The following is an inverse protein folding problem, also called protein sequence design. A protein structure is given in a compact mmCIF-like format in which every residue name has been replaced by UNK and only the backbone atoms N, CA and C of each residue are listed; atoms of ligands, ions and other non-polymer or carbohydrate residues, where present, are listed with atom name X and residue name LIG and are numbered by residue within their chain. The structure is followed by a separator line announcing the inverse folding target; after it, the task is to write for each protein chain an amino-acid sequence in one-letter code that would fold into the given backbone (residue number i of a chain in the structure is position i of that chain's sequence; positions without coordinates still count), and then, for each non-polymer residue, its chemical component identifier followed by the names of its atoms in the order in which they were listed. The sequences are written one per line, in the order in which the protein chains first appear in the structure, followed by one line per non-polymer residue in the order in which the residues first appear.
data_IF_245059618010
#
_entry.id   IF_245059618010
#
_cell.length_a   1.000
_cell.length_b   1.000
_cell.length_c   1.000
_cell.angle_alpha   90.00
_cell.angle_beta   90.00
_cell.angle_gamma   90.00
#
_symmetry.space_group_name_H-M   'P 1'
#
loop_
_entity.id
_entity.type
_entity.pdbx_description
1 polymer ?
#
# COMPACT_ATOMS: atom_id res chain seq x y z
N UNK A 1 5.23 -6.82 3.46
CA UNK A 1 4.86 -5.81 4.88
C UNK A 1 3.35 -6.67 5.16
N UNK A 2 2.48 -7.03 5.16
CA UNK A 2 1.64 -7.38 5.54
C UNK A 2 2.05 -8.13 7.25
N UNK A 3 2.95 -9.01 6.75
CA UNK A 3 3.64 -10.06 8.08
C UNK A 3 4.17 -8.79 9.23
N UNK A 4 4.83 -8.08 9.00
CA UNK A 4 5.25 -6.36 9.76
C UNK A 4 4.45 -5.92 10.43
N UNK A 5 3.15 -5.87 9.45
CA UNK A 5 2.03 -4.89 10.25
C UNK A 5 1.32 -5.94 10.95
N UNK A 6 1.46 -7.26 10.89
CA UNK A 6 0.86 -8.11 12.17
C UNK A 6 1.02 -8.26 12.94
N UNK A 7 2.46 -8.16 12.78
CA UNK A 7 3.20 -8.67 14.35
C UNK A 7 4.13 -7.46 14.90
N UNK A 8 3.48 -6.08 14.67
CA UNK A 8 3.49 -4.80 15.12
C UNK A 8 4.99 -4.63 15.25
N UNK A 9 6.18 -4.95 14.53
CA UNK A 9 7.34 -5.22 14.12
C UNK A 9 7.90 -3.57 13.82
N UNK A 10 7.25 -2.57 13.49
CA UNK A 10 7.54 -1.25 12.58
C UNK A 10 6.45 -0.08 12.79
N UNK A 11 7.28 1.27 13.16
CA UNK A 11 6.10 2.55 13.11
C UNK A 11 5.75 2.78 11.77
N UNK A 12 4.82 2.88 11.50
CA UNK A 12 4.73 3.12 10.46
C UNK A 12 4.77 4.55 10.39
N UNK A 13 4.58 5.55 11.28
CA UNK A 13 5.11 6.94 11.18
C UNK A 13 5.85 7.00 10.64
N UNK A 14 6.78 7.13 11.23
CA UNK A 14 8.34 6.75 11.03
C UNK A 14 8.69 6.54 9.32
N UNK A 15 8.29 4.82 9.13
CA UNK A 15 7.92 4.45 7.60
C UNK A 15 7.85 5.54 6.58
N UNK A 16 6.72 5.84 6.97
CA UNK A 16 5.81 7.07 5.73
C UNK A 16 6.81 8.61 5.67
N UNK A 17 7.31 8.62 6.65
CA UNK A 17 8.07 9.98 6.86
C UNK A 17 9.63 10.06 6.10
N UNK A 18 9.89 8.71 6.39
CA UNK A 18 11.47 8.15 5.91
C UNK A 18 11.36 8.19 3.99
N UNK A 19 10.19 7.66 3.70
CA UNK A 19 9.52 7.45 2.18
C UNK A 19 9.15 8.92 1.86
N UNK A 20 8.46 9.70 2.53
CA UNK A 20 8.49 11.00 1.93
C UNK A 20 9.96 11.81 1.93
N UNK A 21 10.38 11.58 2.87
CA UNK A 21 12.02 12.04 2.36
C UNK A 21 12.90 11.80 1.30
N UNK A 22 13.26 10.24 1.35
CA UNK A 22 13.27 9.62 0.48
C UNK A 22 13.19 10.13 -1.22
N UNK A 23 11.15 10.04 -0.97
CA UNK A 23 10.86 10.67 -2.71
C UNK A 23 11.69 11.62 -2.88
N UNK A 24 11.07 13.14 -2.11
CA UNK A 24 11.53 14.24 -2.18
C UNK A 24 12.84 14.61 -2.19
N UNK A 25 13.66 13.87 -1.82
CA UNK A 25 15.69 13.58 -2.34
C UNK A 25 15.43 13.32 -3.79
N UNK A 26 14.64 12.27 -4.26
CA UNK A 26 14.60 11.85 -5.82
C UNK A 26 14.05 12.90 -6.73
N UNK A 27 13.24 13.95 -6.22
CA UNK A 27 12.53 14.97 -7.23
C UNK A 27 11.56 14.01 -7.73
N UNK A 28 10.54 13.16 -6.69
CA UNK A 28 9.58 12.03 -7.10
C UNK A 28 8.20 12.55 -5.83
N UNK A 29 7.69 13.81 -6.62
CA UNK A 29 6.18 14.12 -5.57
C UNK A 29 5.18 12.58 -5.75
N UNK A 30 4.91 11.54 -4.40
CA UNK A 30 4.28 10.84 -4.54
C UNK A 30 3.65 11.30 -3.17
N UNK A 31 1.99 11.99 -3.56
CA UNK A 31 1.27 12.11 -3.02
C UNK A 31 0.00 10.43 -2.92
N UNK A 32 -1.06 10.80 -1.97
CA UNK A 32 -1.56 10.00 -1.60
C UNK A 32 -2.66 9.12 -2.81
N UNK A 33 -3.34 10.39 -3.44
CA UNK A 33 -4.05 9.99 -4.69
C UNK A 33 -3.06 9.29 -5.91
N UNK A 34 -1.68 9.41 -5.71
CA UNK A 34 -0.63 9.31 -7.11
C UNK A 34 -0.66 7.65 -6.59
N UNK A 35 -0.43 7.39 -5.01
CA UNK A 35 -0.08 5.91 -4.92
C UNK A 35 -1.31 4.81 -5.15
N UNK A 36 -2.40 5.30 -4.12
CA UNK A 36 -3.68 4.90 -4.61
C UNK A 36 -4.16 4.74 -6.27
N UNK A 37 -4.14 5.73 -6.94
CA UNK A 37 -4.12 5.19 -8.59
C UNK A 37 -3.58 4.25 -8.79
N UNK A 38 -2.25 4.69 -8.63
CA UNK A 38 -1.29 3.59 -8.78
C UNK A 38 -1.13 1.88 -8.66
N UNK A 39 -1.71 1.69 -7.45
CA UNK A 39 -2.23 0.79 -6.67
C UNK A 39 -3.39 0.06 -7.54
N UNK A 40 -4.42 0.94 -7.46
CA UNK A 40 -5.48 0.40 -8.16
C UNK A 40 -4.71 -0.15 -9.68
N UNK A 41 -4.30 0.64 -10.51
CA UNK A 41 -3.60 -0.06 -11.69
C UNK A 41 -3.09 -1.30 -11.27
N UNK A 42 -2.20 -1.43 -10.64
CA UNK A 42 -1.99 -2.42 -10.41
C UNK A 42 -2.52 -3.77 -10.04
N UNK A 43 -3.53 -3.44 -8.89
CA UNK A 43 -4.33 -4.38 -8.95
C UNK A 43 -5.03 -5.44 -9.93
N UNK A 44 -5.51 -3.90 -11.14
CA UNK A 44 -6.31 -4.43 -12.48
C UNK A 44 -5.42 -5.77 -13.16
N UNK A 45 -4.21 -5.38 -13.09
CA UNK A 45 -2.97 -6.68 -13.71
C UNK A 45 -2.98 -7.97 -13.14
N UNK A 46 -3.54 -9.15 -13.88
CA UNK A 46 -3.42 -10.64 -13.03
C UNK A 46 -2.15 -11.22 -13.03
N UNK A 47 -0.78 -10.68 -13.52
CA UNK A 47 0.36 -11.14 -13.14
C UNK A 47 0.77 -10.07 -12.15
N UNK A 48 0.70 -9.45 -11.76
CA UNK A 48 0.86 -8.76 -10.28
C UNK A 48 0.28 -9.35 -8.92
N UNK A 49 -0.94 -9.79 -8.89
CA UNK A 49 -1.86 -10.99 -8.35
C UNK A 49 -1.17 -11.74 -8.16
N UNK A 50 -1.01 -12.81 -9.25
CA UNK A 50 0.02 -14.10 -9.40
C UNK A 50 1.19 -14.20 -8.74
N UNK A 51 2.18 -13.17 -9.06
CA UNK A 51 3.38 -12.92 -8.64
C UNK A 51 3.49 -12.47 -7.01
N UNK A 52 2.30 -11.68 -6.67
CA UNK A 52 2.43 -11.63 -4.84
C UNK A 52 1.98 -12.98 -4.27
N UNK A 53 1.64 -13.93 -4.74
CA UNK A 53 0.97 -15.32 -4.03
C UNK A 53 2.16 -16.23 -4.17
N UNK A 54 3.51 -16.25 -5.15
CA UNK A 54 4.45 -16.63 -5.21
C UNK A 54 5.83 -16.13 -4.09
N UNK A 55 5.65 -14.65 -3.97
CA UNK A 55 7.00 -14.33 -2.98
C UNK A 55 6.74 -14.38 -1.62
N UNK A 56 5.76 -15.09 -1.02
CA UNK A 56 5.24 -15.58 0.07
C UNK A 56 5.57 -16.87 0.22
N UNK A 57 6.56 -17.38 1.52
CA UNK A 57 6.68 -18.55 1.78
C UNK A 57 5.24 -19.61 2.09
N UNK A 58 5.66 -20.87 1.42
CA UNK A 58 4.26 -21.95 1.54
C UNK A 58 3.54 -21.66 2.60
N UNK A 59 4.56 -22.01 3.75
CA UNK A 59 3.92 -22.26 5.39
C UNK A 59 3.38 -20.95 6.29
N UNK A 60 3.14 -19.86 5.43
CA UNK A 60 2.41 -18.37 5.50
C UNK A 60 0.72 -18.54 5.26
N UNK A 61 -0.02 -18.79 5.88
CA UNK A 61 -1.55 -18.77 5.20
C UNK A 61 -2.29 -17.58 5.04
N UNK A 62 -1.86 -16.95 3.49
CA UNK A 62 -1.83 -15.59 3.02
C UNK A 62 -2.77 -15.59 2.64
N UNK A 63 -4.41 -14.57 2.87
CA UNK A 63 -5.20 -14.17 1.99
C UNK A 63 -4.70 -12.84 1.49
N UNK A 64 -4.21 -12.66 -0.11
CA UNK A 64 -3.82 -11.57 -0.73
C UNK A 64 -4.82 -10.39 -0.53
N UNK A 65 -6.67 -10.60 -0.37
CA UNK A 65 -7.33 -9.49 0.02
C UNK A 65 -6.82 -8.85 1.37
N UNK A 66 -7.02 -9.92 2.05
CA UNK A 66 -6.85 -9.97 3.95
C UNK A 66 -5.93 -8.62 3.81
N UNK A 67 -4.59 -8.68 3.19
CA UNK A 67 -3.46 -8.39 3.10
C UNK A 67 -3.26 -6.92 2.58
N UNK A 68 -4.03 -6.92 1.25
CA UNK A 68 -4.36 -5.80 0.51
C UNK A 68 -5.13 -4.58 1.97
N UNK A 69 -6.22 -5.03 2.41
CA UNK A 69 -7.13 -4.22 3.08
C UNK A 69 -6.17 -3.70 4.06
N UNK A 70 -5.52 -4.40 4.21
CA UNK A 70 -4.22 -4.25 5.65
C UNK A 70 -3.43 -2.68 5.27
N UNK A 71 -2.73 -2.86 4.39
CA UNK A 71 -2.02 -2.16 3.44
C UNK A 71 -2.50 -1.16 3.39
N UNK A 72 -3.42 -0.55 2.47
CA UNK A 72 -4.86 0.24 2.48
C UNK A 72 -4.90 0.63 3.93
N UNK A 73 -5.44 0.25 4.46
CA UNK A 73 -5.79 0.62 6.05
C UNK A 73 -5.11 1.40 6.65
N UNK A 74 -3.64 0.86 6.97
CA UNK A 74 -2.61 1.02 7.60
C UNK A 74 -1.37 1.64 7.40
N UNK A 75 -1.24 1.60 5.96
CA UNK A 75 -0.39 2.50 5.78
C UNK A 75 -0.43 3.42 4.45
N UNK A 76 -1.48 3.05 3.03
CA UNK A 76 -1.89 4.16 1.93
C UNK A 76 -2.79 5.58 2.69
N UNK A 77 -3.59 5.42 3.47
CA UNK A 77 -4.52 6.25 3.96
C UNK A 77 -3.47 7.01 4.92
N UNK A 78 -2.64 6.92 5.56
CA UNK A 78 -1.68 7.80 6.01
C UNK A 78 -0.57 8.45 5.30
N UNK A 79 -0.78 8.46 3.92
CA UNK A 79 0.59 9.11 2.90
C UNK A 79 -0.04 10.07 3.29
N UNK A 80 0.26 11.25 2.78
CA UNK A 80 -0.06 12.98 3.04
C UNK A 80 -0.69 13.18 1.88
N UNK A 81 -1.65 14.16 2.06
CA UNK A 81 -2.32 14.23 0.19
C UNK A 81 -3.46 13.97 0.51
N UNK A 82 -4.63 14.59 -0.43
CA UNK A 82 -6.18 14.44 -0.98
C UNK A 82 -6.19 12.53 -1.11
N UNK A 83 -6.88 12.25 -0.83
CA UNK A 83 -7.70 10.50 -1.32
C UNK A 83 -7.86 10.62 -2.94
N UNK A 84 -7.17 9.63 -3.61
CA UNK A 84 -8.05 9.58 -4.84
C UNK A 84 -9.25 8.64 -5.31
N UNK A 85 -10.08 10.03 -5.90
CA UNK A 85 -11.71 9.72 -6.14
C UNK A 85 -12.43 9.85 -4.24
N UNK A 86 -12.73 11.27 -4.06
CA UNK A 86 -13.09 11.01 -2.65
C UNK A 86 -15.00 10.16 -3.04
N UNK A 87 -14.91 9.40 -2.59
CA UNK A 87 -15.81 8.21 -2.50
C UNK A 87 -16.86 9.05 -2.89
N UNK A 88 -17.82 9.51 -3.95
CA UNK A 88 -18.94 9.86 -4.67
C UNK A 88 -19.59 9.50 -5.21
N UNK A 89 -19.54 7.84 -5.04
CA UNK A 89 -20.59 6.84 -5.47
C UNK A 89 -21.24 6.05 -4.23
N UNK A 90 -21.81 6.92 -3.40
CA UNK A 90 -23.09 6.43 -2.74
C UNK A 90 -24.10 6.43 -3.87
N UNK A 91 -24.62 5.35 -5.22
CA UNK A 91 -25.75 4.77 -5.40
C UNK A 91 -25.68 3.12 -5.99
#
# INVERSE_FOLDING_TARGET
MWLVLTRNLIDIKKVIKIFDRYCRHNDQIVTRAIFEESMFKKLQNKEFTTDMSLLLAEEVDWDFQKGLDLVQKEIITKIPGNPWKCNAEKV
#
